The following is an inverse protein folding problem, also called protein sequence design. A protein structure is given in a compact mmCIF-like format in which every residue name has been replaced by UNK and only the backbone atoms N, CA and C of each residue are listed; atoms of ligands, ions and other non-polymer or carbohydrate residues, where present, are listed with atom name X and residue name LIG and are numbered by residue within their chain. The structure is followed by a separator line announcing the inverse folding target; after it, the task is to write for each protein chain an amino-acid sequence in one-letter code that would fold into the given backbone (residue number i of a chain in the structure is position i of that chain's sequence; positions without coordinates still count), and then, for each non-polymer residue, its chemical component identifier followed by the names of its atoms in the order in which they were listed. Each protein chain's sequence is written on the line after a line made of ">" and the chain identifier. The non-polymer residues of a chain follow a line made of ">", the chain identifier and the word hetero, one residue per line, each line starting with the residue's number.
data_IF_601395324222
#
_entry.id   IF_601395324222
#
_cell.length_a   1.000
_cell.length_b   1.000
_cell.length_c   1.000
_cell.angle_alpha   90.00
_cell.angle_beta   90.00
_cell.angle_gamma   90.00
#
_symmetry.space_group_name_H-M   'P 1'
#
loop_
_entity.id
_entity.type
_entity.pdbx_description
1 polymer ?
#
# COMPACT_ATOMS: atom_id res chain seq x y z
N UNK A 1 18.85 -14.01 33.29
CA UNK A 1 19.74 -12.90 32.12
C UNK A 1 20.08 -13.65 31.22
N UNK A 2 19.05 -13.89 30.15
CA UNK A 2 19.72 -14.51 28.60
C UNK A 2 19.69 -13.45 27.98
N UNK A 3 21.21 -12.97 28.00
CA UNK A 3 21.82 -12.12 26.35
C UNK A 3 22.40 -13.11 25.91
N UNK A 4 22.04 -13.99 24.95
CA UNK A 4 21.73 -14.20 23.66
C UNK A 4 21.77 -14.12 22.20
N UNK A 5 22.34 -13.38 21.67
CA UNK A 5 22.40 -13.00 20.18
C UNK A 5 20.91 -12.70 19.82
N UNK A 6 21.12 -10.85 19.45
CA UNK A 6 20.19 -10.43 19.26
C UNK A 6 19.62 -10.82 17.72
N UNK A 7 18.29 -11.32 17.35
CA UNK A 7 17.38 -11.74 16.32
C UNK A 7 17.17 -10.53 15.50
N UNK A 8 18.25 -9.80 14.90
CA UNK A 8 17.43 -8.50 14.27
C UNK A 8 16.31 -8.84 13.09
N UNK A 9 15.48 -8.94 13.43
CA UNK A 9 14.18 -9.65 12.45
C UNK A 9 13.90 -8.42 11.45
N UNK A 10 14.20 -8.16 10.15
CA UNK A 10 14.08 -7.14 9.28
C UNK A 10 12.19 -6.99 9.51
N UNK A 11 11.95 -5.80 9.09
CA UNK A 11 10.19 -5.37 9.03
C UNK A 11 9.95 -6.29 7.53
N UNK A 12 8.59 -6.51 7.42
CA UNK A 12 8.02 -6.87 6.19
C UNK A 12 8.70 -6.36 4.51
N UNK A 13 8.60 -4.46 4.66
CA UNK A 13 9.12 -4.10 3.86
C UNK A 13 10.42 -4.23 3.13
N UNK A 14 11.09 -4.61 3.92
CA UNK A 14 12.92 -5.65 3.17
C UNK A 14 12.35 -6.60 3.10
N UNK A 15 11.72 -7.46 3.35
CA UNK A 15 11.45 -8.64 2.58
C UNK A 15 10.12 -9.13 2.20
N UNK A 16 9.47 -8.23 1.00
CA UNK A 16 8.67 -8.50 0.31
C UNK A 16 8.25 -9.45 -0.49
N UNK A 17 9.66 -10.52 -0.66
CA UNK A 17 9.69 -11.36 -1.16
C UNK A 17 8.78 -12.72 -0.76
N UNK A 18 8.45 -12.34 0.86
CA UNK A 18 7.90 -13.51 1.67
C UNK A 18 6.35 -13.05 1.54
N UNK A 19 5.93 -12.13 1.14
CA UNK A 19 4.53 -11.11 1.07
C UNK A 19 3.81 -12.43 0.30
N UNK A 20 3.80 -12.82 -0.60
CA UNK A 20 2.52 -14.08 -1.18
C UNK A 20 2.61 -15.22 -0.17
N UNK A 21 3.67 -15.83 -0.12
CA UNK A 21 3.52 -16.91 0.74
C UNK A 21 2.64 -16.45 2.30
N UNK A 22 3.13 -15.23 2.85
CA UNK A 22 2.33 -14.72 4.18
C UNK A 22 1.06 -14.64 3.79
N UNK A 23 0.47 -13.80 2.42
CA UNK A 23 -0.85 -13.79 2.12
C UNK A 23 -2.07 -14.68 2.00
N UNK A 24 -1.17 -16.01 1.52
CA UNK A 24 -2.15 -16.83 1.32
C UNK A 24 -2.41 -17.84 2.52
N UNK A 25 -1.21 -18.06 3.31
CA UNK A 25 -1.58 -18.26 4.33
C UNK A 25 -2.73 -17.68 5.54
N UNK A 26 -2.28 -15.88 5.64
CA UNK A 26 -3.61 -15.49 6.82
C UNK A 26 -4.64 -14.94 5.69
N UNK A 27 -5.00 -15.25 4.56
CA UNK A 27 -6.19 -15.51 3.90
C UNK A 27 -6.55 -17.27 4.33
N UNK A 28 -6.10 -18.16 4.52
CA UNK A 28 -6.63 -19.65 4.57
C UNK A 28 -6.88 -19.69 6.01
N UNK A 29 -6.06 -19.02 7.00
CA UNK A 29 -5.98 -18.96 8.42
C UNK A 29 -6.92 -18.24 8.91
N UNK A 30 -7.63 -17.29 8.16
CA UNK A 30 -8.66 -16.38 8.35
C UNK A 30 -10.09 -17.03 7.66
N UNK A 31 -10.34 -17.69 6.85
CA UNK A 31 -11.01 -17.95 6.58
C UNK A 31 -11.52 -19.71 6.74
N UNK A 32 -10.30 -20.29 7.62
CA UNK A 32 -10.69 -21.26 8.58
C UNK A 32 -10.99 -20.92 9.70
N UNK A 33 -10.66 -20.15 10.20
CA UNK A 33 -10.79 -19.40 11.92
C UNK A 33 -12.36 -19.04 11.46
N UNK A 34 -13.25 -18.38 10.50
CA UNK A 34 -14.48 -18.15 10.01
C UNK A 34 -15.85 -19.20 9.71
N UNK A 35 -15.20 -20.35 9.53
CA UNK A 35 -15.90 -21.55 8.86
C UNK A 35 -16.39 -21.02 7.14
N UNK A 36 -15.72 -20.03 6.33
CA UNK A 36 -16.04 -19.83 4.84
C UNK A 36 -14.82 -20.32 4.69
N UNK A 37 -15.18 -20.23 3.08
CA UNK A 37 -14.36 -20.90 1.92
C UNK A 37 -13.30 -19.73 1.85
N UNK A 38 -12.13 -20.21 1.46
CA UNK A 38 -11.15 -19.60 0.93
C UNK A 38 -11.27 -18.28 -0.16
N UNK A 39 -11.36 -17.31 -0.17
CA UNK A 39 -11.25 -16.32 -1.38
C UNK A 39 -10.46 -16.23 -1.63
N UNK A 40 -10.14 -16.34 -3.40
CA UNK A 40 -9.10 -16.27 -4.16
C UNK A 40 -8.29 -14.68 -4.21
N UNK A 41 -6.74 -15.06 -3.80
CA UNK A 41 -6.13 -13.73 -4.22
C UNK A 41 -6.13 -13.17 -5.30
N UNK A 42 -6.46 -11.47 -5.72
CA UNK A 42 -6.11 -10.91 -7.03
C UNK A 42 -5.26 -10.99 -6.89
N UNK A 43 -3.89 -11.10 -7.99
CA UNK A 43 -2.67 -10.30 -8.77
C UNK A 43 -2.46 -9.00 -8.56
N UNK A 44 -3.24 -8.41 -8.65
CA UNK A 44 -3.09 -6.78 -8.55
C UNK A 44 -2.94 -6.65 -6.77
N UNK A 45 -3.63 -7.58 -5.54
CA UNK A 45 -3.17 -7.18 -4.78
C UNK A 45 -1.74 -7.06 -3.86
N UNK A 46 -1.29 -8.23 -4.61
CA UNK A 46 0.15 -8.13 -4.15
C UNK A 46 1.11 -7.11 -4.85
N UNK A 47 0.78 -6.49 -5.86
CA UNK A 47 1.76 -5.61 -6.23
C UNK A 47 0.99 -4.07 -5.57
N UNK A 48 -0.39 -3.87 -4.91
CA UNK A 48 -0.59 -3.19 -4.25
C UNK A 48 0.07 -2.76 -2.63
N UNK A 49 -0.05 -4.41 -1.91
CA UNK A 49 0.55 -3.77 -0.66
C UNK A 49 2.11 -4.35 -1.09
N UNK A 50 2.62 -4.29 -1.91
CA UNK A 50 4.47 -4.38 -2.24
C UNK A 50 4.69 -2.82 -1.99
N UNK A 51 4.10 -1.89 -2.15
CA UNK A 51 3.87 -0.38 -2.06
C UNK A 51 3.66 0.17 -1.06
N UNK A 52 3.10 -0.51 0.30
CA UNK A 52 2.62 0.07 1.50
C UNK A 52 3.74 -0.85 2.29
N UNK A 53 3.95 0.73 3.41
CA UNK A 53 4.94 0.25 4.26
C UNK A 53 5.66 -0.78 5.25
N UNK A 54 4.24 -1.17 5.57
CA UNK A 54 3.98 -2.19 6.99
C UNK A 54 3.92 -1.49 8.13
N UNK A 55 3.76 -0.18 8.19
CA UNK A 55 4.42 0.09 9.88
C UNK A 55 3.71 -0.63 11.46
N UNK A 56 2.89 -1.62 10.91
CA UNK A 56 2.79 -2.90 11.87
C UNK A 56 3.30 -4.16 11.81
N UNK A 57 4.21 -4.22 10.72
CA UNK A 57 4.67 -5.16 9.96
C UNK A 57 3.42 -6.54 9.63
N UNK A 58 4.52 -7.87 9.63
CA UNK A 58 3.24 -9.09 9.76
C UNK A 58 2.14 -8.86 10.75
N UNK A 59 1.63 -8.31 11.74
CA UNK A 59 0.67 -8.02 12.76
C UNK A 59 -0.47 -7.19 11.65
N UNK A 60 -0.26 -6.09 11.10
CA UNK A 60 -0.70 -5.29 10.36
C UNK A 60 -1.32 -6.17 9.19
N UNK A 61 -0.36 -6.69 8.40
CA UNK A 61 -0.69 -7.65 7.07
C UNK A 61 -2.06 -8.30 7.68
N UNK A 62 -2.00 -9.10 9.03
CA UNK A 62 -2.88 -10.05 9.40
C UNK A 62 -4.01 -9.44 9.72
N UNK A 63 -3.85 -8.69 10.38
CA UNK A 63 -5.08 -7.84 10.46
C UNK A 63 -6.18 -7.07 9.75
N UNK A 64 -5.26 -6.37 8.58
CA UNK A 64 -5.32 -6.60 7.12
C UNK A 64 -6.80 -7.58 6.39
N UNK A 65 -6.43 -8.78 6.78
CA UNK A 65 -6.50 -9.86 5.85
C UNK A 65 -7.54 -10.55 6.44
N UNK A 66 -7.80 -10.63 7.87
CA UNK A 66 -8.82 -11.26 8.55
C UNK A 66 -9.89 -9.80 8.58
N UNK A 67 -9.77 -8.59 8.75
CA UNK A 67 -10.62 -7.61 8.12
C UNK A 67 -11.41 -7.87 6.66
N UNK A 68 -10.90 -8.22 5.90
CA UNK A 68 -11.18 -8.46 4.33
C UNK A 68 -12.06 -9.24 4.62
N UNK A 69 -11.69 -10.84 4.83
CA UNK A 69 -12.12 -12.24 4.75
C UNK A 69 -13.56 -11.96 5.70
N UNK A 70 -13.66 -10.99 6.71
CA UNK A 70 -14.59 -10.67 7.67
C UNK A 70 -15.57 -10.40 6.89
N UNK A 71 -15.63 -9.16 6.40
CA UNK A 71 -16.16 -8.18 5.40
C UNK A 71 -16.94 -9.26 4.20
N UNK A 72 -16.08 -10.02 3.63
CA UNK A 72 -16.31 -10.58 2.26
C UNK A 72 -17.76 -11.45 2.57
N UNK A 73 -18.75 -10.92 2.09
CA UNK A 73 -20.21 -11.92 2.37
C UNK A 73 -20.29 -12.51 1.06
N UNK A 74 -19.51 -12.25 0.23
CA UNK A 74 -20.13 -13.18 -1.49
C UNK A 74 -19.17 -12.93 -2.61
N UNK A 75 -18.45 -14.02 -3.45
CA UNK A 75 -17.95 -14.18 -4.27
C UNK A 75 -16.60 -14.83 -4.64
N UNK A 76 -15.91 -15.04 -5.62
CA UNK A 76 -15.03 -15.97 -5.51
C UNK A 76 -13.19 -15.53 -5.67
N UNK A 77 -13.35 -13.94 -4.49
CA UNK A 77 -12.01 -13.31 -5.17
C UNK A 77 -12.59 -12.29 -4.13
N UNK A 78 -11.31 -11.94 -3.78
CA UNK A 78 -11.34 -11.12 -2.07
C UNK A 78 -11.46 -9.37 -2.26
N UNK A 79 -12.29 -9.08 -2.08
CA UNK A 79 -12.61 -7.58 -2.22
C UNK A 79 -11.06 -6.72 -2.13
N UNK A 80 -10.73 -5.93 -3.10
CA UNK A 80 -9.55 -4.82 -3.15
C UNK A 80 -9.90 -3.54 -2.14
N UNK A 81 -11.40 -3.43 -2.04
CA UNK A 81 -11.90 -2.36 -1.54
C UNK A 81 -11.09 -2.21 0.20
N UNK A 82 -11.29 -3.07 0.97
CA UNK A 82 -10.39 -3.10 2.00
C UNK A 82 -8.75 -2.85 2.42
N UNK A 83 -8.06 -3.52 1.48
CA UNK A 83 -7.05 -3.21 1.28
C UNK A 83 -6.58 -2.15 0.66
N UNK A 84 -7.54 -0.35 -0.25
CA UNK A 84 -7.10 0.39 -1.27
C UNK A 84 -7.67 1.09 0.12
N UNK A 85 -8.35 1.32 1.36
CA UNK A 85 -8.84 2.38 2.05
C UNK A 85 -7.80 2.15 3.14
N UNK A 86 -6.57 1.28 3.60
CA UNK A 86 -5.87 1.14 4.50
C UNK A 86 -4.89 1.49 3.85
N UNK A 87 -4.14 1.49 2.37
CA UNK A 87 -3.12 1.87 1.52
C UNK A 87 -3.62 3.80 1.64
N UNK A 88 -4.45 3.96 1.15
CA UNK A 88 -4.99 5.39 1.03
C UNK A 88 -5.02 6.19 2.50
N UNK A 89 -5.58 5.82 3.36
CA UNK A 89 -5.63 6.10 5.00
C UNK A 89 -4.62 6.15 5.62
N UNK A 90 -3.38 5.31 5.29
CA UNK A 90 -1.80 5.24 5.78
C UNK A 90 -1.07 6.54 5.27
N UNK A 91 -1.39 6.95 4.32
CA UNK A 91 -1.33 8.27 4.08
C UNK A 91 -1.73 9.75 4.43
N UNK A 92 -2.66 9.08 5.28
CA UNK A 92 -3.78 10.63 5.94
C UNK A 92 -4.32 9.73 7.73
N UNK A 93 -3.32 9.55 8.60
CA UNK A 93 -3.96 9.85 9.71
C UNK A 93 -4.29 7.93 10.21
N UNK A 94 -3.49 7.92 11.06
CA UNK A 94 -3.48 6.59 12.15
C UNK A 94 -4.38 6.26 12.84
N UNK A 95 -5.00 5.60 12.65
CA UNK A 95 -6.24 5.13 14.12
C UNK A 95 -5.65 4.26 14.91
N UNK A 96 -4.82 4.54 15.70
CA UNK A 96 -3.65 3.91 16.92
C UNK A 96 -3.34 5.61 17.71
N UNK A 97 -4.31 6.02 18.58
CA UNK A 97 -3.77 7.14 19.40
C UNK A 97 -2.78 5.80 20.39
N UNK A 98 -1.47 6.28 20.20
CA UNK A 98 -0.61 6.22 21.62
C UNK A 98 0.63 7.35 21.48
N UNK A 99 0.44 8.24 22.24
CA UNK A 99 1.72 8.70 22.28
C UNK A 99 2.16 9.85 21.71
N UNK A 100 2.23 11.18 22.00
CA UNK A 100 2.80 12.51 21.19
C UNK A 100 4.04 12.32 22.02
N UNK A 101 5.28 11.84 21.30
CA UNK A 101 6.10 12.93 21.18
C UNK A 101 7.14 12.74 20.06
N UNK A 102 7.32 14.25 19.27
CA UNK A 102 7.85 14.61 18.04
C UNK A 102 8.42 13.86 17.16
N UNK A 103 7.72 14.54 16.26
CA UNK A 103 8.37 15.51 14.52
C UNK A 103 8.94 14.01 13.52
N UNK A 104 8.16 14.72 12.56
CA UNK A 104 8.37 13.97 11.27
C UNK A 104 8.06 12.63 10.69
N UNK A 105 7.09 12.06 10.20
CA UNK A 105 7.27 10.78 9.22
C UNK A 105 6.09 11.71 8.07
N UNK A 106 5.29 12.51 7.49
CA UNK A 106 5.24 12.95 6.08
C UNK A 106 6.45 12.92 5.33
N UNK A 107 6.73 12.54 4.25
CA UNK A 107 8.11 13.16 3.30
C UNK A 107 7.48 14.48 2.95
N UNK A 108 8.46 15.46 3.53
CA UNK A 108 8.28 17.06 3.70
C UNK A 108 8.83 17.04 1.99
N UNK A 109 7.98 17.09 1.20
CA UNK A 109 7.85 17.66 -0.10
C UNK A 109 9.16 19.11 -0.47
N UNK A 110 10.39 18.81 0.27
CA UNK A 110 11.54 20.04 0.35
C UNK A 110 11.70 20.52 -0.98
N UNK A 111 10.88 21.79 -1.62
CA UNK A 111 10.73 22.64 -2.49
C UNK A 111 12.50 23.43 -2.15
N UNK A 112 13.68 22.43 -3.14
CA UNK A 112 14.46 23.71 -2.71
C UNK A 112 14.90 24.07 -4.09
N UNK A 113 15.04 25.88 -4.03
CA UNK A 113 15.27 26.68 -5.20
C UNK A 113 14.35 27.01 -5.15
N UNK A 114 14.05 27.27 -6.79
CA UNK A 114 12.72 27.98 -7.75
C UNK A 114 11.62 27.15 -7.24
N UNK A 115 10.48 28.27 -7.05
CA UNK A 115 9.03 27.41 -6.78
C UNK A 115 8.79 26.89 -8.22
N UNK A 116 8.33 25.53 -8.32
CA UNK A 116 7.97 25.09 -9.64
C UNK A 116 7.11 25.57 -9.79
N UNK A 117 6.61 25.72 -11.57
CA UNK A 117 5.08 26.08 -12.38
C UNK A 117 4.19 24.53 -11.51
N UNK A 118 2.60 25.12 -11.50
CA UNK A 118 2.02 23.93 -11.78
C UNK A 118 1.99 22.40 -12.54
N UNK A 119 2.51 23.02 -13.90
CA UNK A 119 2.85 22.30 -14.99
C UNK A 119 4.10 21.36 -14.52
N UNK A 120 5.03 21.56 -14.28
CA UNK A 120 6.21 21.16 -13.78
C UNK A 120 6.21 20.34 -12.46
N UNK A 121 5.34 20.90 -11.24
CA UNK A 121 5.42 20.10 -10.05
C UNK A 121 4.52 18.31 -10.58
N UNK A 122 3.09 19.24 -11.05
CA UNK A 122 2.34 17.83 -11.65
C UNK A 122 3.32 17.11 -12.49
N UNK A 123 4.01 17.30 -13.67
CA UNK A 123 5.01 16.52 -14.34
C UNK A 123 5.70 15.81 -12.94
N UNK A 124 6.56 15.76 -12.30
CA UNK A 124 7.61 15.73 -11.16
C UNK A 124 6.44 14.57 -10.37
N UNK A 125 5.04 15.13 -10.01
CA UNK A 125 4.61 13.73 -8.84
C UNK A 125 3.93 12.72 -9.94
N UNK A 126 3.81 12.64 -11.51
CA UNK A 126 3.23 11.91 -12.42
C UNK A 126 4.51 10.82 -12.80
N UNK A 127 5.43 11.28 -12.82
CA UNK A 127 7.11 10.78 -12.85
C UNK A 127 6.86 9.58 -12.20
N UNK A 128 7.40 10.43 -10.68
CA UNK A 128 7.86 9.89 -9.41
C UNK A 128 6.39 8.73 -9.18
N UNK A 129 5.18 8.59 -9.56
CA UNK A 129 4.10 8.13 -9.06
C UNK A 129 3.98 6.43 -10.36
N UNK A 130 4.54 6.85 -11.40
CA UNK A 130 4.58 5.81 -12.48
C UNK A 130 5.86 4.83 -12.46
N UNK A 131 6.66 5.71 -11.37
CA UNK A 131 8.23 5.14 -11.05
C UNK A 131 7.95 4.34 -9.66
N UNK A 132 7.05 4.24 -8.97
CA UNK A 132 6.69 3.39 -7.94
C UNK A 132 5.93 2.47 -7.90
N UNK A 133 5.01 3.16 -9.15
CA UNK A 133 4.02 1.94 -9.66
C UNK A 133 4.69 0.53 -10.44
N UNK A 134 6.20 0.94 -10.97
CA UNK A 134 6.43 0.27 -11.95
C UNK A 134 6.19 0.02 -13.67
N UNK A 135 5.32 1.54 -13.98
CA UNK A 135 4.42 1.20 -15.00
C UNK A 135 3.40 1.11 -15.43
N UNK A 136 2.21 0.92 -14.21
CA UNK A 136 1.47 0.11 -13.94
C UNK A 136 0.61 1.91 -13.81
N UNK A 137 0.01 2.41 -15.12
CA UNK A 137 -0.66 3.28 -14.65
C UNK A 137 -1.95 2.76 -13.66
N UNK A 138 -2.18 2.09 -13.17
CA UNK A 138 -3.78 2.11 -12.74
C UNK A 138 -3.11 2.39 -11.36
N UNK A 139 -2.15 1.80 -10.87
CA UNK A 139 -1.76 1.70 -9.63
C UNK A 139 -1.09 3.17 -9.64
N UNK A 140 -0.11 3.97 -10.22
CA UNK A 140 0.48 5.29 -10.30
C UNK A 140 -1.48 6.86 -10.42
N UNK A 141 -2.27 5.87 -11.15
CA UNK A 141 -3.46 7.42 -10.50
C UNK A 141 -3.59 6.69 -9.29
N UNK A 142 -3.74 5.55 -8.53
CA UNK A 142 -4.36 5.33 -7.24
C UNK A 142 -3.54 6.22 -6.19
N UNK A 143 -2.20 6.44 -6.36
CA UNK A 143 -0.86 6.87 -5.65
C UNK A 143 -1.04 8.34 -5.60
N UNK A 144 -1.50 8.79 -7.08
CA UNK A 144 -1.80 10.10 -7.29
C UNK A 144 -3.48 10.72 -6.40
N UNK A 145 -4.29 9.87 -6.21
CA UNK A 145 -5.56 10.13 -5.83
C UNK A 145 -6.43 11.06 -6.88
N UNK A 146 -6.45 10.10 -8.22
CA UNK A 146 -6.79 10.36 -9.62
C UNK A 146 -7.68 8.79 -9.85
N UNK A 147 -8.40 9.37 -10.96
CA UNK A 147 -8.84 8.31 -12.17
C UNK A 147 -8.12 7.83 -13.03
N UNK A 148 -7.77 6.97 -13.23
CA UNK A 148 -7.10 6.23 -14.82
C UNK A 148 -7.14 6.89 -15.70
N UNK A 149 -8.29 7.12 -16.17
CA UNK A 149 -8.68 8.06 -17.21
C UNK A 149 -8.32 9.21 -16.97
N UNK A 150 -7.71 9.81 -15.85
CA UNK A 150 -7.20 11.53 -15.92
C UNK A 150 -5.78 11.33 -16.04
N UNK A 151 -5.60 10.05 -15.37
CA UNK A 151 -4.15 10.11 -15.70
C UNK A 151 -3.47 10.02 -16.88
N UNK A 152 -4.26 9.04 -17.56
CA UNK A 152 -4.06 8.75 -19.16
C UNK A 152 -4.31 10.22 -19.91
N UNK A 153 -4.92 11.16 -19.49
CA UNK A 153 -5.36 12.09 -20.37
C UNK A 153 -3.83 13.20 -20.28
N UNK A 154 -3.70 13.33 -18.96
CA UNK A 154 -2.04 14.04 -18.70
C UNK A 154 -0.73 13.19 -19.51
N UNK A 155 -0.99 12.32 -19.28
CA UNK A 155 0.06 10.95 -19.76
C UNK A 155 0.83 11.40 -21.20
N UNK A 156 -1.12 11.85 -21.99
CA UNK A 156 -0.82 12.16 -23.78
C UNK A 156 -0.44 13.71 -23.71
N UNK A 157 -1.52 14.54 -23.11
CA UNK A 157 -0.58 15.94 -22.96
C UNK A 157 0.89 16.30 -22.63
N UNK A 158 1.75 15.07 -22.01
CA UNK A 158 2.73 15.19 -21.95
C UNK A 158 3.24 14.33 -22.77
N UNK A 159 3.28 14.01 -23.62
CA UNK A 159 4.03 13.10 -24.50
C UNK A 159 3.77 14.29 -26.21
N UNK A 160 2.95 14.71 -25.74
CA UNK A 160 2.90 15.97 -27.06
C UNK A 160 3.71 16.99 -27.09
N UNK A 161 4.46 16.85 -28.34
CA UNK A 161 6.05 18.46 -28.28
C UNK A 161 5.56 19.62 -28.28
#
# INVERSE_FOLDING_TARGET
>A
RLSCHPINLPPLRKRLDDLPLLLQYFVDEAAGSMNKAAPAIPDELLTLLSVYDFPGNIRELRSLVYNAVAQHRSGAVLSMQSFRDVVSKGQGGSVFEHERTDVQTGSSLTISGRFPTLREANRFLVDEAMRRATNNQGVAATLLGITRQSLNRRLKTMDEP
#
